data_IF_859452574867
#
_entry.id   IF_859452574867
#
_cell.length_a   1.000
_cell.length_b   1.000
_cell.length_c   1.000
_cell.angle_alpha   90.00
_cell.angle_beta   90.00
_cell.angle_gamma   90.00
#
_symmetry.space_group_name_H-M   'P 1'
#
loop_
_entity.id
_entity.type
_entity.pdbx_description
1 polymer ?
#
# COMPACT_ATOMS: atom_id res chain seq x y z
N UNK A 1 7.28 -3.49 18.73
CA UNK A 1 5.92 -3.30 18.33
C UNK A 1 5.33 -4.68 17.68
N UNK A 2 4.18 -5.43 18.44
CA UNK A 2 3.99 -6.68 17.68
C UNK A 2 2.85 -6.83 16.83
N UNK A 3 1.90 -5.39 17.09
CA UNK A 3 0.69 -5.35 16.46
C UNK A 3 0.19 -4.76 15.49
N UNK A 4 1.10 -4.84 14.30
CA UNK A 4 1.36 -4.00 12.82
C UNK A 4 0.02 -3.99 12.81
N UNK A 5 -1.24 -4.42 12.57
CA UNK A 5 -2.40 -4.32 12.18
C UNK A 5 -3.27 -2.81 13.05
N UNK A 6 -2.96 -2.97 14.16
CA UNK A 6 -3.31 -1.93 14.92
C UNK A 6 -2.61 -0.27 14.62
N UNK A 7 -1.60 -0.81 14.76
CA UNK A 7 -0.74 0.84 13.89
C UNK A 7 -1.43 1.27 13.24
N UNK A 8 -1.80 -0.20 11.71
CA UNK A 8 -1.88 0.38 10.60
C UNK A 8 -3.49 0.97 10.33
N UNK A 9 -3.89 0.55 11.63
CA UNK A 9 -5.93 1.07 11.57
C UNK A 9 -5.72 2.75 11.68
N UNK A 10 -4.92 2.64 13.15
CA UNK A 10 -4.61 4.33 14.13
C UNK A 10 -4.25 5.40 13.11
N UNK A 11 -3.13 4.48 12.41
CA UNK A 11 -2.58 5.85 11.47
C UNK A 11 -2.94 6.89 10.19
N UNK A 12 -2.88 7.61 9.75
CA UNK A 12 -3.61 8.54 9.19
C UNK A 12 -3.08 8.12 7.37
N UNK A 13 -1.43 8.27 7.72
CA UNK A 13 -0.76 7.76 6.72
C UNK A 13 0.61 6.72 7.02
N UNK A 14 1.07 6.16 5.93
CA UNK A 14 1.91 4.93 6.46
C UNK A 14 2.91 5.36 5.42
N UNK A 15 4.47 4.96 5.90
CA UNK A 15 5.24 5.12 5.07
C UNK A 15 6.02 4.07 5.36
N UNK A 16 6.42 2.92 4.08
CA UNK A 16 6.75 1.37 4.19
C UNK A 16 7.74 1.47 2.88
N UNK A 17 8.28 0.28 2.91
CA UNK A 17 8.86 -0.32 1.82
C UNK A 17 7.09 -0.88 1.21
N UNK A 18 7.95 -1.17 -0.24
CA UNK A 18 6.63 -2.07 -1.18
C UNK A 18 7.01 -3.31 -0.88
N UNK A 19 6.64 -4.01 0.67
CA UNK A 19 6.34 -5.71 0.81
C UNK A 19 5.17 -5.41 0.90
N UNK A 20 4.51 -6.63 1.54
CA UNK A 20 3.23 -7.04 2.29
C UNK A 20 2.23 -6.22 3.30
N UNK A 21 3.61 -5.37 3.80
CA UNK A 21 2.46 -4.43 4.79
C UNK A 21 2.02 -3.39 3.79
N UNK A 22 2.45 -2.42 2.51
CA UNK A 22 2.01 -1.95 1.92
C UNK A 22 0.58 -2.17 1.20
N UNK A 23 0.67 -4.04 0.94
CA UNK A 23 -0.74 -4.37 0.64
C UNK A 23 -1.93 -4.44 1.69
N UNK A 24 -1.20 -4.99 2.73
CA UNK A 24 -2.11 -4.73 4.35
C UNK A 24 -2.66 -3.12 4.64
N UNK A 25 -1.86 -2.16 4.23
CA UNK A 25 -2.72 -0.84 4.20
C UNK A 25 -2.98 -0.28 3.34
N UNK A 26 -3.25 -0.98 1.99
CA UNK A 26 -4.42 -0.65 0.94
C UNK A 26 -5.73 -1.30 1.27
N UNK A 27 -5.63 -2.41 1.98
CA UNK A 27 -6.90 -3.24 2.79
C UNK A 27 -7.41 -2.33 3.67
N UNK A 28 -6.40 -2.03 4.64
CA UNK A 28 -7.28 -0.84 5.86
C UNK A 28 -7.94 0.57 4.99
N UNK A 29 -7.10 0.99 4.13
CA UNK A 29 -7.20 2.34 3.53
C UNK A 29 -6.91 3.50 4.29
N UNK A 30 -5.37 3.48 3.69
CA UNK A 30 -4.66 4.68 4.57
C UNK A 30 -3.82 5.31 3.15
N UNK A 31 -3.70 6.63 3.90
CA UNK A 31 -2.46 6.88 2.99
C UNK A 31 -1.03 6.76 3.40
N UNK A 32 -0.44 6.00 1.61
CA UNK A 32 0.44 5.36 1.37
C UNK A 32 1.38 5.95 0.61
N UNK A 33 2.82 5.99 1.25
CA UNK A 33 3.84 6.43 1.04
C UNK A 33 5.08 5.43 1.11
N UNK A 34 5.48 4.38 -0.36
CA UNK A 34 6.42 3.68 -0.82
C UNK A 34 7.19 3.91 -1.36
N UNK A 35 8.48 3.27 -0.48
CA UNK A 35 10.06 3.38 -1.16
C UNK A 35 10.50 1.57 -1.85
N UNK A 36 11.00 1.96 -2.89
CA UNK A 36 11.38 0.13 -3.02
C UNK A 36 13.07 0.24 -2.24
N UNK A 37 13.07 -0.93 -1.44
CA UNK A 37 13.97 -1.35 -0.69
C UNK A 37 14.95 -2.18 -1.37
N UNK A 38 14.60 -3.24 -1.81
CA UNK A 38 15.28 -4.70 -2.50
C UNK A 38 14.46 -4.52 -3.71
N UNK A 39 14.61 -5.68 -5.10
CA UNK A 39 14.48 -5.87 -6.12
C UNK A 39 13.35 -6.48 -5.89
N UNK A 40 13.07 -7.12 -5.09
CA UNK A 40 11.60 -8.31 -4.88
C UNK A 40 10.47 -7.25 -4.49
N UNK A 41 10.46 -6.12 -4.22
CA UNK A 41 9.53 -5.43 -3.95
C UNK A 41 9.08 -4.24 -5.19
N UNK A 42 10.07 -4.11 -6.72
CA UNK A 42 9.79 -2.90 -7.84
C UNK A 42 8.63 -3.76 -8.20
N UNK A 43 7.83 -5.11 -8.42
CA UNK A 43 6.81 -5.07 -9.07
C UNK A 43 5.63 -4.77 -8.12
N UNK A 44 5.72 -4.74 -7.20
CA UNK A 44 4.30 -4.58 -6.14
C UNK A 44 4.50 -2.93 -5.94
N UNK A 45 5.71 -2.24 -6.17
CA UNK A 45 5.89 -0.74 -6.19
C UNK A 45 5.33 -0.62 -7.72
N UNK A 46 5.74 -0.75 -8.88
CA UNK A 46 5.09 -1.02 -9.68
C UNK A 46 3.70 -0.71 -10.06
N UNK A 47 3.15 -1.80 -9.34
CA UNK A 47 1.44 -1.44 -9.60
C UNK A 47 0.89 -0.62 -8.88
N UNK A 48 1.26 -0.46 -7.46
CA UNK A 48 0.40 0.18 -6.90
C UNK A 48 0.92 1.92 -7.12
N UNK A 49 1.62 2.10 -7.68
CA UNK A 49 2.06 3.59 -8.65
C UNK A 49 1.24 3.91 -9.97
N UNK A 50 0.92 2.62 -10.44
CA UNK A 50 0.40 2.44 -11.58
C UNK A 50 -1.17 2.53 -11.49
N UNK A 51 -1.18 2.45 -10.26
CA UNK A 51 -2.90 2.49 -10.00
C UNK A 51 -3.39 3.14 -9.22
N UNK A 52 -2.13 4.23 -8.80
CA UNK A 52 -2.59 5.67 -8.34
C UNK A 52 -3.25 5.32 -6.93
N UNK A 53 -2.25 4.24 -6.21
CA UNK A 53 -2.49 3.51 -4.59
C UNK A 53 -1.72 4.11 -3.89
N UNK A 54 -0.26 4.31 -4.17
CA UNK A 54 0.69 4.95 -3.14
C UNK A 54 1.27 5.88 -3.66
N UNK A 55 2.26 6.58 -3.35
CA UNK A 55 2.64 7.38 -3.68
C UNK A 55 4.69 7.07 -3.56
N UNK A 56 5.17 7.16 -4.72
CA UNK A 56 6.75 6.55 -4.53
C UNK A 56 7.40 7.69 -3.90
N UNK A 57 8.42 7.20 -3.08
CA UNK A 57 9.17 7.93 -2.71
C UNK A 57 11.13 7.39 -3.43
N UNK A 58 11.17 8.00 -3.67
CA UNK A 58 13.12 7.77 -4.02
C UNK A 58 13.80 7.95 -2.51
N UNK A 59 14.42 7.03 -1.81
CA UNK A 59 15.45 7.23 -1.42
C UNK A 59 16.99 7.07 -2.53
N UNK A 60 18.18 7.24 -2.11
CA UNK A 60 19.33 7.67 -2.47
C UNK A 60 19.85 8.94 -2.00
N UNK A 61 20.59 9.76 -3.17
CA UNK A 61 20.74 10.63 -2.85
C UNK A 61 20.16 12.37 -2.13
N UNK A 62 20.75 13.05 -1.76
CA UNK A 62 19.85 14.43 -0.76
C UNK A 62 19.02 14.73 -1.59
N UNK A 63 19.47 15.46 -3.00
CA UNK A 63 18.07 15.53 -4.21
C UNK A 63 16.56 15.18 -4.13
N UNK A 64 17.11 13.67 -3.92
CA UNK A 64 15.58 12.73 -4.04
C UNK A 64 15.03 12.90 -2.59
N UNK A 65 15.38 12.55 -1.78
CA UNK A 65 14.90 12.84 -0.32
C UNK A 65 14.34 14.18 -0.15
N UNK A 66 14.85 14.91 -0.85
CA UNK A 66 14.26 16.41 -1.08
C UNK A 66 12.89 16.24 -1.97
N UNK A 67 13.20 15.94 -3.11
CA UNK A 67 11.95 15.87 -3.87
C UNK A 67 11.09 15.20 -3.33
N UNK A 68 11.09 14.07 -2.94
CA UNK A 68 10.35 13.28 -2.27
C UNK A 68 9.90 14.05 -0.87
N UNK A 69 10.38 14.54 -0.06
CA UNK A 69 9.50 15.18 0.89
C UNK A 69 8.54 16.37 0.35
N UNK A 70 8.93 17.07 -0.70
CA UNK A 70 8.39 18.28 -1.07
C UNK A 70 7.30 17.25 -1.50
N UNK A 71 7.13 16.70 -2.44
CA UNK A 71 6.24 15.48 -2.80
C UNK A 71 5.39 15.47 -1.67
N UNK A 72 5.17 14.75 -0.97
CA UNK A 72 4.37 14.42 0.51
C UNK A 72 4.02 15.64 1.00
N UNK A 73 4.86 16.58 1.43
CA UNK A 73 4.12 17.87 1.79
C UNK A 73 3.24 18.61 1.19
N UNK A 74 3.10 18.37 -0.01
CA UNK A 74 2.62 18.55 -1.29
C UNK A 74 1.03 17.92 -1.25
N UNK A 75 1.01 16.58 -1.15
CA UNK A 75 0.15 15.71 -1.20
C UNK A 75 -0.91 15.89 0.07
N UNK A 76 0.06 15.99 1.76
CA UNK A 76 -0.27 16.27 2.95
C UNK A 76 -1.32 17.79 2.90
N UNK A 77 -0.68 18.42 2.29
CA UNK A 77 -1.83 19.76 1.92
C UNK A 77 -2.98 19.51 1.00
N UNK A 78 -2.75 18.64 0.37
CA UNK A 78 -4.50 18.01 -0.38
C UNK A 78 -4.95 17.49 0.18
N UNK A 79 -5.85 17.28 0.95
CA UNK A 79 -7.37 16.53 1.32
C UNK A 79 -7.84 15.73 0.45
N UNK A 80 -8.07 15.98 -0.72
CA UNK A 80 -8.54 15.66 -1.71
C UNK A 80 -7.76 14.50 -2.72
N UNK A 81 -6.40 14.43 -2.86
CA UNK A 81 -5.55 13.72 -3.48
C UNK A 81 -5.35 12.30 -2.26
N UNK A 82 -5.50 12.71 -1.03
CA UNK A 82 -5.24 11.60 0.02
C UNK A 82 -6.45 10.43 -0.28
N UNK A 83 -7.62 11.41 0.00
CA UNK A 83 -8.76 10.90 0.07
C UNK A 83 -9.22 9.68 -1.55
N UNK A 84 -8.83 10.33 -2.75
CA UNK A 84 -8.81 9.96 -3.89
C UNK A 84 -7.95 8.46 -3.94
N UNK A 85 -6.82 8.69 -3.12
CA UNK A 85 -5.76 7.43 -3.43
C UNK A 85 -6.73 6.15 -2.32
N UNK A 86 -6.80 7.13 -1.35
CA UNK A 86 -7.85 5.34 -0.28
C UNK A 86 -9.19 5.14 -1.11
N UNK A 87 -9.97 5.70 -1.66
CA UNK A 87 -10.88 5.28 -2.55
C UNK A 87 -10.53 4.30 -3.72
N UNK A 88 -9.00 4.49 -3.94
CA UNK A 88 -9.23 3.60 -5.17
C UNK A 88 -8.50 2.32 -4.46
N UNK A 89 -7.55 2.62 -3.29
CA UNK A 89 -7.40 1.48 -2.57
C UNK A 89 -8.40 0.72 -2.16
N UNK A 90 -9.49 0.99 -1.82
CA UNK A 90 -10.59 0.04 -0.99
C UNK A 90 -11.16 -0.55 -2.83
N UNK A 91 -11.24 0.34 -3.63
CA UNK A 91 -12.08 -0.07 -5.05
C UNK A 91 -10.54 -1.49 -5.89
N UNK A 92 -9.50 -1.50 -5.38
CA UNK A 92 -8.62 -2.54 -5.41
C UNK A 92 -8.57 -3.81 -4.90
N UNK A 93 -8.90 -3.75 -3.62
CA UNK A 93 -8.46 -4.40 -2.28
C UNK A 93 -9.88 -4.34 -1.38
N UNK A 94 -10.22 -5.92 -1.59
CA UNK A 94 -11.18 -6.25 -0.69
C UNK A 94 -10.84 -6.99 0.79
N UNK A 95 -9.60 -6.77 1.14
CA UNK A 95 -9.13 -8.33 1.97
C UNK A 95 -9.27 -9.75 2.36
N UNK A 96 -10.04 -9.97 1.24
CA UNK A 96 -10.92 -11.51 1.14
C UNK A 96 -9.98 -12.44 0.65
N UNK A 97 -8.76 -12.47 -0.06
CA UNK A 97 -7.97 -12.69 -0.61
C UNK A 97 -7.61 -14.38 -0.32
N UNK A 98 -7.14 -14.71 1.05
CA UNK A 98 -7.16 -16.07 1.52
C UNK A 98 -8.32 -16.47 1.68
N UNK A 99 -9.79 -16.01 2.30
CA UNK A 99 -11.16 -16.78 2.43
C UNK A 99 -11.19 -17.29 0.86
N UNK A 100 -11.52 -16.15 -0.25
CA UNK A 100 -11.69 -16.74 -1.82
C UNK A 100 -10.63 -18.12 -1.66
N UNK A 101 -9.40 -17.57 -1.40
CA UNK A 101 -8.65 -18.91 -2.03
C UNK A 101 -9.18 -20.70 -0.82
N UNK A 102 -9.34 -20.57 -0.10
CA UNK A 102 -9.72 -21.68 0.84
C UNK A 102 -10.85 -22.25 0.35
N UNK A 103 -12.32 -21.12 0.02
CA UNK A 103 -13.48 -21.63 -0.23
C UNK A 103 -13.12 -22.36 -1.64
N UNK A 104 -11.70 -21.49 -2.65
CA UNK A 104 -11.59 -22.68 -3.88
C UNK A 104 -10.90 -24.46 -3.56
N UNK A 105 -10.32 -24.24 -2.31
CA UNK A 105 -9.61 -25.49 -2.28
C UNK A 105 -10.51 -26.47 -1.84
N UNK A 106 -11.56 -26.15 -1.07
CA UNK A 106 -12.27 -26.80 -0.46
C UNK A 106 -13.99 -27.46 -1.56
N UNK A 107 -14.10 -26.36 -1.96
CA UNK A 107 -14.50 -26.78 -3.25
C UNK A 107 -14.14 -27.99 -4.32
N UNK A 108 -12.70 -28.07 -4.45
CA UNK A 108 -11.94 -29.29 -5.37
C UNK A 108 -11.70 -30.38 -4.49
N UNK A 109 -11.63 -30.22 -3.36
CA UNK A 109 -11.49 -31.57 -2.37
C UNK A 109 -13.03 -32.05 -2.16
N UNK A 110 -13.87 -31.51 -2.16
CA UNK A 110 -14.92 -32.09 -2.21
C UNK A 110 -15.44 -32.80 -4.06
N UNK A 111 -14.63 -32.80 -4.92
CA UNK A 111 -15.00 -33.02 -6.47
C UNK A 111 -14.07 -33.87 -6.73
N UNK A 112 -13.12 -34.72 -5.77
CA UNK A 112 -12.54 -35.87 -6.18
C UNK A 112 -12.40 -36.96 -4.97
#
# INVERSE_FOLDING_TARGET
STDIATHLNWADYVFSGAGTTALETCCVGRGLFVCVLAENQKNVAKYLIDKGLATLMTLGAAEHLLESAQRIEKILGQENALREQIERQKLNFDGRGAEKICEIMEARSITE
#
